data_IF_946470519378
#
_entry.id   IF_946470519378
#
_cell.length_a   1.000
_cell.length_b   1.000
_cell.length_c   1.000
_cell.angle_alpha   90.00
_cell.angle_beta   90.00
_cell.angle_gamma   90.00
#
_symmetry.space_group_name_H-M   'P 1'
#
loop_
_entity.id
_entity.type
_entity.pdbx_description
1 polymer ?
#
# COMPACT_ATOMS: atom_id res chain seq x y z
N UNK A 1 14.95 -45.77 -8.26
CA UNK A 1 15.07 -44.55 -7.10
C UNK A 1 14.01 -45.71 -5.95
N UNK A 2 14.20 -45.46 -5.02
CA UNK A 2 13.12 -46.10 -3.81
C UNK A 2 12.19 -45.07 -3.43
N UNK A 3 10.89 -45.83 -3.69
CA UNK A 3 9.42 -45.49 -3.48
C UNK A 3 9.12 -43.90 -2.48
N UNK A 4 10.12 -44.90 -1.20
CA UNK A 4 10.00 -43.35 0.15
C UNK A 4 11.19 -41.91 -0.15
N UNK A 5 11.62 -42.26 -1.50
CA UNK A 5 12.45 -40.84 -1.74
C UNK A 5 11.38 -39.68 -2.63
N UNK A 6 11.20 -40.95 -3.55
CA UNK A 6 10.24 -40.05 -4.83
C UNK A 6 8.69 -39.57 -4.01
N UNK A 7 7.79 -40.25 -2.94
CA UNK A 7 7.42 -39.69 -1.76
C UNK A 7 7.27 -38.33 -0.79
N UNK A 8 8.63 -38.24 -0.85
CA UNK A 8 8.91 -37.32 -0.46
C UNK A 8 9.44 -35.76 -1.22
N UNK A 9 9.98 -36.22 -2.59
CA UNK A 9 9.48 -35.19 -3.80
C UNK A 9 8.98 -34.77 -3.99
N UNK A 10 7.79 -35.63 -4.40
CA UNK A 10 6.43 -35.12 -5.00
C UNK A 10 5.68 -34.52 -3.86
N UNK A 11 5.84 -34.75 -2.57
CA UNK A 11 5.30 -33.59 -1.43
C UNK A 11 5.51 -32.36 -1.55
N UNK A 12 7.36 -32.36 -1.66
CA UNK A 12 7.86 -30.75 -1.70
C UNK A 12 7.42 -30.26 -2.56
N UNK A 13 7.09 -30.88 -3.81
CA UNK A 13 7.29 -30.19 -5.22
C UNK A 13 5.67 -29.65 -4.84
N UNK A 14 4.73 -30.63 -4.43
CA UNK A 14 3.05 -29.65 -4.44
C UNK A 14 3.09 -28.90 -2.97
N UNK A 15 4.09 -28.81 -2.44
CA UNK A 15 4.25 -27.48 -1.51
C UNK A 15 4.68 -26.61 -1.72
N UNK A 16 5.49 -26.23 -2.61
CA UNK A 16 6.71 -25.62 -3.59
C UNK A 16 5.64 -25.16 -4.23
N UNK A 17 4.63 -25.36 -4.94
CA UNK A 17 3.68 -25.08 -6.03
C UNK A 17 2.68 -24.36 -4.82
N UNK A 18 2.16 -25.07 -3.98
CA UNK A 18 1.11 -24.08 -3.36
C UNK A 18 0.96 -23.33 -2.87
N UNK A 19 2.19 -22.70 -2.50
CA UNK A 19 3.16 -21.63 -1.75
C UNK A 19 3.39 -20.47 -2.61
N UNK A 20 4.04 -20.94 -4.00
CA UNK A 20 3.98 -19.83 -5.27
C UNK A 20 2.65 -19.98 -5.61
N UNK A 21 1.70 -20.48 -5.63
CA UNK A 21 0.69 -19.78 -6.19
C UNK A 21 -0.48 -18.65 -5.18
N UNK A 22 0.24 -19.11 -3.63
CA UNK A 22 -0.27 -17.70 -2.82
C UNK A 22 0.59 -16.86 -2.89
N UNK A 23 1.67 -16.78 -3.44
CA UNK A 23 2.53 -15.80 -3.56
C UNK A 23 1.71 -14.80 -4.87
N UNK A 24 1.62 -15.49 -5.77
CA UNK A 24 1.29 -15.05 -6.74
C UNK A 24 -0.19 -14.09 -6.66
N UNK A 25 -1.21 -14.86 -5.75
CA UNK A 25 -2.65 -14.33 -5.66
C UNK A 25 -2.94 -13.05 -4.68
N UNK A 26 -1.52 -13.10 -4.06
CA UNK A 26 -1.67 -12.27 -2.93
C UNK A 26 -1.29 -11.23 -3.75
N UNK A 27 0.09 -11.24 -4.57
CA UNK A 27 0.25 -10.22 -5.15
C UNK A 27 -0.31 -9.46 -6.75
N UNK A 28 -1.61 -10.27 -7.10
CA UNK A 28 -2.16 -9.76 -7.95
C UNK A 28 -3.30 -9.12 -6.92
N UNK A 29 -3.73 -9.19 -5.56
CA UNK A 29 -5.23 -8.58 -4.86
C UNK A 29 -4.23 -7.65 -4.54
N UNK A 30 -3.25 -7.41 -4.00
CA UNK A 30 -2.62 -6.39 -3.53
C UNK A 30 -2.21 -5.40 -4.92
N UNK A 31 -2.09 -5.80 -5.67
CA UNK A 31 -1.78 -4.83 -6.65
C UNK A 31 -3.27 -4.17 -7.45
N UNK A 32 -4.13 -5.07 -7.50
CA UNK A 32 -5.41 -4.72 -7.95
C UNK A 32 -5.84 -3.52 -6.38
N UNK A 33 -5.88 -4.20 -5.35
CA UNK A 33 -6.29 -3.12 -4.42
C UNK A 33 -5.79 -1.34 -4.61
N UNK A 34 -4.14 -1.72 -4.90
CA UNK A 34 -3.81 -0.26 -4.65
C UNK A 34 -3.67 0.34 -6.09
N UNK A 35 -4.03 -0.40 -7.21
CA UNK A 35 -4.99 0.14 -8.76
C UNK A 35 -6.11 1.21 -8.25
N UNK A 36 -7.01 0.28 -7.07
CA UNK A 36 -8.29 1.09 -6.84
C UNK A 36 -8.16 2.06 -6.33
N UNK A 37 -7.11 2.07 -5.32
CA UNK A 37 -7.28 3.36 -4.38
C UNK A 37 -6.55 4.44 -5.16
N UNK A 38 -5.61 3.97 -6.16
CA UNK A 38 -5.19 5.22 -7.16
C UNK A 38 -6.37 5.43 -7.79
N UNK A 39 -7.08 4.81 -8.20
CA UNK A 39 -8.56 5.41 -9.23
C UNK A 39 -9.35 6.49 -8.46
N UNK A 40 -9.53 6.19 -7.09
CA UNK A 40 -10.28 6.44 -5.98
C UNK A 40 -9.84 8.19 -5.70
N UNK A 41 -8.27 8.08 -5.97
CA UNK A 41 -7.56 9.04 -6.07
C UNK A 41 -7.88 9.83 -6.23
N UNK A 42 -7.51 9.60 -7.44
CA UNK A 42 -8.30 10.80 -8.77
C UNK A 42 -9.54 11.15 -8.96
N UNK A 43 -10.66 10.21 -8.06
CA UNK A 43 -11.56 10.59 -8.34
C UNK A 43 -12.12 12.03 -7.88
N UNK A 44 -11.40 11.90 -6.00
CA UNK A 44 -11.63 12.62 -5.22
C UNK A 44 -10.79 14.20 -5.67
N UNK A 45 -9.40 14.17 -6.01
CA UNK A 45 -8.86 15.04 -6.83
C UNK A 45 -9.61 15.83 -8.16
N UNK A 46 -10.13 15.20 -8.51
CA UNK A 46 -10.92 15.66 -9.83
C UNK A 46 -12.37 16.40 -9.64
N UNK A 47 -13.04 15.60 -8.10
CA UNK A 47 -14.44 16.68 -7.51
C UNK A 47 -13.76 17.50 -6.87
N UNK A 48 -12.58 17.81 -6.33
CA UNK A 48 -11.75 19.03 -5.23
C UNK A 48 -11.64 19.92 -6.03
N UNK A 49 -11.17 19.73 -7.48
CA UNK A 49 -11.33 20.84 -8.58
C UNK A 49 -12.06 21.31 -8.90
N UNK A 50 -13.07 20.91 -9.15
CA UNK A 50 -14.35 21.16 -9.31
C UNK A 50 -15.21 22.03 -8.23
N UNK A 51 -15.07 21.77 -7.26
CA UNK A 51 -15.85 22.48 -6.17
C UNK A 51 -14.53 23.49 -6.03
N UNK A 52 -14.12 23.70 -6.52
CA UNK A 52 -12.97 24.65 -5.77
C UNK A 52 -13.26 25.85 -7.42
N UNK A 53 -13.99 25.85 -8.82
CA UNK A 53 -14.02 26.47 -9.69
C UNK A 53 -15.25 26.92 -9.30
N UNK A 54 -16.07 26.00 -8.72
CA UNK A 54 -17.72 26.87 -8.62
C UNK A 54 -17.86 27.23 -7.49
N UNK A 55 -16.04 27.64 -6.50
CA UNK A 55 -16.37 28.75 -5.72
C UNK A 55 -15.85 30.38 -6.16
N UNK A 56 -15.23 30.22 -7.39
CA UNK A 56 -14.81 31.42 -8.25
C UNK A 56 -15.77 31.99 -8.78
N UNK A 57 -16.64 31.31 -9.26
CA UNK A 57 -17.60 32.06 -9.79
C UNK A 57 -19.32 33.28 -9.40
N UNK A 58 -19.01 33.49 -7.99
CA UNK A 58 -19.80 34.42 -7.71
C UNK A 58 -19.47 35.93 -7.68
N UNK A 59 -18.17 36.35 -7.87
CA UNK A 59 -17.33 37.68 -7.64
C UNK A 59 -17.35 38.94 -8.64
N UNK A 60 -18.20 38.42 -9.56
CA UNK A 60 -18.20 39.58 -10.90
C UNK A 60 -19.18 39.91 -11.73
N UNK A 61 -20.28 40.92 -11.05
CA UNK A 61 -20.76 41.76 -11.27
C UNK A 61 -20.43 43.01 -10.82
N UNK A 62 -20.44 44.20 -11.61
CA UNK A 62 -19.86 45.45 -11.65
C UNK A 62 -20.86 46.56 -10.72
N UNK A 63 -20.46 46.60 -9.74
CA UNK A 63 -21.16 47.47 -9.15
C UNK A 63 -21.40 48.97 -9.72
N UNK A 64 -22.51 49.38 -9.89
CA UNK A 64 -22.93 50.54 -10.25
C UNK A 64 -24.31 50.97 -9.55
N UNK A 65 -24.42 51.29 -8.40
CA UNK A 65 -25.46 52.68 -8.13
C UNK A 65 -25.37 53.30 -7.23
N UNK A 66 -25.55 54.38 -6.85
CA UNK A 66 -25.33 55.59 -6.04
C UNK A 66 -26.36 55.18 -5.07
N UNK A 67 -25.79 56.23 -3.82
CA UNK A 67 -26.32 56.44 -2.62
C UNK A 67 -27.51 57.10 -2.88
N UNK A 68 -29.13 56.74 -2.22
CA UNK A 68 -29.79 56.99 -1.14
C UNK A 68 -30.85 56.51 -0.01
N UNK A 69 -31.04 56.38 1.15
CA UNK A 69 -32.29 56.17 1.73
C UNK A 69 -33.17 57.07 2.04
N UNK A 70 -34.29 57.21 2.49
CA UNK A 70 -35.32 55.59 3.17
C UNK A 70 -36.51 55.31 2.19
N UNK A 71 -36.70 53.65 2.95
CA UNK A 71 -37.93 53.78 4.00
C UNK A 71 -39.22 52.53 2.93
N UNK A 72 -39.65 51.78 3.89
CA UNK A 72 -40.75 50.76 3.94
C UNK A 72 -40.90 50.09 2.83
N UNK A 73 -40.62 48.70 3.23
CA UNK A 73 -41.71 47.24 3.63
C UNK A 73 -41.14 46.07 4.00
N UNK A 74 -41.74 45.14 4.34
CA UNK A 74 -41.60 43.96 5.26
C UNK A 74 -41.59 42.93 3.88
N UNK A 75 -40.90 42.70 3.38
CA UNK A 75 -41.30 40.80 3.14
C UNK A 75 -39.64 40.18 3.29
N UNK A 76 -39.96 39.20 4.64
CA UNK A 76 -38.68 37.93 4.72
C UNK A 76 -39.35 36.72 3.63
N UNK A 77 -38.63 37.04 2.40
CA UNK A 77 -39.03 35.56 1.61
C UNK A 77 -37.77 34.38 2.27
N UNK A 78 -38.25 33.51 3.11
CA UNK A 78 -37.49 32.59 3.24
C UNK A 78 -37.12 31.37 2.20
N UNK A 79 -35.94 31.26 1.44
CA UNK A 79 -36.09 29.88 0.34
C UNK A 79 -35.62 29.05 1.51
N UNK A 80 -36.81 28.10 1.83
CA UNK A 80 -35.93 26.99 2.06
C UNK A 80 -36.29 26.09 0.87
N UNK A 81 -34.62 25.35 0.87
CA UNK A 81 -34.41 24.29 -0.11
C UNK A 81 -35.27 23.44 0.26
N UNK A 82 -35.87 22.81 -0.52
CA UNK A 82 -36.91 21.43 -0.42
C UNK A 82 -35.91 20.77 -0.70
N UNK A 83 -35.77 19.67 -0.11
CA UNK A 83 -35.17 18.41 -0.76
C UNK A 83 -36.00 17.30 -1.04
N UNK A 84 -35.78 16.42 -2.11
CA UNK A 84 -36.39 15.36 -2.54
C UNK A 84 -36.39 14.29 -1.44
N UNK A 85 -37.44 13.42 -0.58
CA UNK A 85 -37.19 12.63 -0.43
C UNK A 85 -36.79 11.16 -1.43
N UNK A 86 -36.27 10.70 -1.05
CA UNK A 86 -36.66 8.62 -1.08
C UNK A 86 -35.84 8.09 -2.47
N UNK A 87 -34.48 7.68 -1.99
CA UNK A 87 -35.36 6.14 -2.32
C UNK A 87 -33.69 5.24 -2.91
N UNK A 88 -32.47 6.03 -2.60
CA UNK A 88 -31.02 5.45 -3.49
C UNK A 88 -30.17 5.60 -2.07
N UNK A 89 -29.87 6.22 -1.31
CA UNK A 89 -29.02 6.41 -0.12
C UNK A 89 -28.76 5.21 1.00
N UNK A 90 -29.73 4.54 1.27
CA UNK A 90 -30.00 3.63 2.56
C UNK A 90 -29.38 2.26 1.53
N UNK A 91 -28.50 1.68 0.29
CA UNK A 91 -27.68 0.82 0.34
C UNK A 91 -25.98 0.89 0.46
N UNK A 92 -25.82 2.42 0.66
CA UNK A 92 -24.21 2.25 1.16
C UNK A 92 -24.07 2.61 2.85
N UNK A 93 -24.80 2.15 3.74
CA UNK A 93 -24.98 2.04 5.09
C UNK A 93 -24.05 0.46 5.25
N UNK A 94 -24.92 -0.36 4.84
CA UNK A 94 -23.93 -1.79 4.78
C UNK A 94 -22.44 -1.85 4.58
N UNK A 95 -21.75 -0.80 3.61
CA UNK A 95 -20.87 -1.15 3.59
C UNK A 95 -19.52 0.04 4.09
N UNK A 96 -20.10 0.74 6.04
CA UNK A 96 -19.50 1.84 6.56
C UNK A 96 -18.69 0.62 7.19
N UNK A 97 -18.96 -0.52 7.45
CA UNK A 97 -18.42 -1.70 8.93
C UNK A 97 -16.87 -2.01 8.36
N UNK A 98 -16.23 -1.89 7.41
CA UNK A 98 -15.12 -2.25 6.93
C UNK A 98 -13.81 -1.44 6.58
N UNK A 99 -13.87 0.18 7.20
CA UNK A 99 -12.62 0.64 7.35
C UNK A 99 -12.29 0.82 8.95
N UNK A 100 -10.58 0.17 8.64
CA UNK A 100 -10.12 0.45 10.14
C UNK A 100 -10.00 1.83 10.65
N UNK A 101 -11.05 1.86 11.71
CA UNK A 101 -10.53 3.19 12.22
C UNK A 101 -9.03 3.46 12.53
N UNK A 102 -8.86 5.44 12.20
CA UNK A 102 -6.81 5.51 11.74
C UNK A 102 -6.45 5.19 12.91
N UNK A 103 -7.26 5.20 13.76
CA UNK A 103 -6.57 4.45 15.79
C UNK A 103 -6.15 3.08 15.87
N UNK A 104 -6.56 2.11 14.29
CA UNK A 104 -6.93 0.75 14.14
C UNK A 104 -5.24 0.51 13.72
N UNK A 105 -5.42 1.46 12.34
CA UNK A 105 -4.15 1.52 11.04
C UNK A 105 -2.78 2.56 12.19
N UNK A 106 -2.60 3.58 12.93
CA UNK A 106 -1.60 3.86 13.93
C UNK A 106 -1.21 2.25 14.59
N UNK A 107 -2.04 1.50 15.38
CA UNK A 107 -1.62 0.33 15.89
C UNK A 107 -0.80 -0.95 15.51
N UNK A 108 -1.11 -1.05 13.99
CA UNK A 108 -0.83 -2.26 12.62
C UNK A 108 0.81 -1.59 12.40
N UNK A 109 0.56 -0.06 12.22
CA UNK A 109 2.05 1.05 11.62
C UNK A 109 3.13 0.58 12.88
N UNK A 110 2.48 0.60 13.88
CA UNK A 110 3.17 0.96 15.24
C UNK A 110 4.24 -0.81 15.49
N UNK A 111 3.20 -1.70 15.25
CA UNK A 111 3.75 -2.79 15.28
C UNK A 111 4.93 -3.34 14.22
N UNK A 112 4.52 -3.09 12.93
CA UNK A 112 4.85 -3.17 11.57
C UNK A 112 6.58 -2.48 11.37
N UNK A 113 6.88 -1.39 12.43
CA UNK A 113 7.73 -0.70 12.73
C UNK A 113 8.54 -1.18 13.82
N UNK A 114 8.15 -1.63 14.61
CA UNK A 114 8.87 -2.55 15.65
C UNK A 114 9.93 -4.10 14.86
N UNK A 115 8.65 -4.16 14.27
CA UNK A 115 8.67 -6.02 13.64
C UNK A 115 9.88 -5.91 12.44
N UNK A 116 9.79 -4.75 11.86
CA UNK A 116 10.96 -4.14 10.53
C UNK A 116 12.01 -3.85 11.47
N UNK A 117 12.48 -3.20 12.30
CA UNK A 117 13.58 -2.80 13.37
C UNK A 117 14.35 -3.95 14.07
N UNK A 118 13.54 -4.96 14.36
CA UNK A 118 13.65 -6.40 15.08
C UNK A 118 14.27 -7.48 13.54
N UNK A 119 13.62 -6.86 12.36
CA UNK A 119 14.36 -7.86 11.34
C UNK A 119 15.62 -7.29 10.79
N UNK A 120 15.44 -6.10 11.12
CA UNK A 120 16.97 -5.02 10.48
C UNK A 120 17.98 -5.58 11.55
N UNK A 121 17.79 -5.79 12.57
CA UNK A 121 18.81 -5.72 13.37
C UNK A 121 19.45 -7.74 13.50
N UNK A 122 18.32 -8.47 13.02
CA UNK A 122 18.39 -9.80 12.93
C UNK A 122 19.15 -10.15 11.80
N UNK A 123 18.59 -9.46 10.69
CA UNK A 123 19.76 -8.92 8.98
C UNK A 123 20.84 -8.83 9.38
N UNK A 124 21.46 -8.02 10.34
CA UNK A 124 22.46 -7.22 10.48
C UNK A 124 23.36 -8.33 11.51
N UNK A 125 23.06 -9.30 12.22
CA UNK A 125 23.59 -10.69 12.78
C UNK A 125 23.31 -11.77 11.29
N UNK A 126 22.57 -11.67 11.06
CA UNK A 126 23.14 -12.62 9.96
C UNK A 126 23.49 -12.54 8.70
N UNK A 127 23.37 -11.01 7.66
CA UNK A 127 24.20 -11.13 6.44
C UNK A 127 25.53 -10.89 6.89
N UNK A 128 26.49 -12.27 6.31
CA UNK A 128 28.05 -12.22 6.18
C UNK A 128 28.21 -11.88 5.25
N UNK A 129 29.14 -10.96 4.81
CA UNK A 129 29.98 -10.32 3.93
C UNK A 129 30.64 -11.48 2.91
N UNK A 130 30.17 -11.93 1.55
CA UNK A 130 30.77 -12.12 0.63
C UNK A 130 31.97 -11.57 -0.29
N UNK A 131 33.23 -11.70 -0.04
CA UNK A 131 34.22 -10.98 -0.39
C UNK A 131 34.74 -11.72 -1.81
N UNK A 132 34.56 -11.27 -2.78
CA UNK A 132 35.59 -12.25 -4.29
C UNK A 132 36.44 -11.14 -4.08
N UNK A 133 37.71 -11.40 -3.37
CA UNK A 133 39.09 -11.19 -3.17
C UNK A 133 39.74 -11.75 -4.47
N UNK A 134 40.59 -11.48 -5.30
CA UNK A 134 41.52 -11.58 -6.31
C UNK A 134 42.72 -13.05 -5.65
N UNK A 135 42.49 -14.02 -5.37
CA UNK A 135 43.30 -14.71 -4.43
C UNK A 135 43.65 -15.57 -5.40
N UNK A 136 44.86 -15.73 -5.84
CA UNK A 136 45.31 -16.40 -7.04
C UNK A 136 45.14 -18.01 -7.61
N UNK A 137 44.20 -18.52 -6.11
CA UNK A 137 43.41 -19.83 -6.43
C UNK A 137 42.04 -19.90 -6.45
N UNK A 138 41.61 -18.74 -6.72
CA UNK A 138 39.93 -18.25 -6.98
C UNK A 138 39.22 -18.97 -5.60
N UNK A 139 39.72 -19.07 -4.15
CA UNK A 139 38.60 -19.76 -3.49
C UNK A 139 37.81 -18.31 -2.88
N UNK A 140 36.62 -18.77 -3.33
CA UNK A 140 35.87 -17.56 -2.23
C UNK A 140 36.01 -17.55 -0.88
N UNK A 141 36.22 -16.41 -0.08
CA UNK A 141 35.56 -15.77 1.38
C UNK A 141 34.84 -15.42 1.09
N UNK A 142 33.95 -15.87 2.90
CA UNK A 142 32.86 -15.43 3.55
C UNK A 142 33.12 -14.98 4.73
N UNK A 143 32.61 -14.03 5.36
CA UNK A 143 32.59 -13.97 6.59
C UNK A 143 31.31 -13.78 6.93
N UNK A 144 31.03 -14.37 8.02
CA UNK A 144 29.72 -14.97 8.56
C UNK A 144 29.99 -14.43 10.27
N UNK A 145 29.11 -14.27 10.84
CA UNK A 145 29.21 -13.31 11.98
C UNK A 145 30.51 -12.86 13.09
N UNK A 146 31.42 -12.01 11.42
CA UNK A 146 32.85 -11.95 12.03
C UNK A 146 33.75 -12.79 11.80
N UNK A 147 33.59 -13.66 11.64
CA UNK A 147 34.50 -14.99 11.85
C UNK A 147 34.65 -15.43 10.25
N UNK A 148 35.99 -15.24 9.42
CA UNK A 148 36.27 -15.47 8.49
C UNK A 148 36.49 -16.97 7.54
N UNK A 149 35.69 -17.17 6.96
CA UNK A 149 35.58 -19.08 6.16
C UNK A 149 36.47 -19.25 4.72
N UNK A 150 37.00 -19.58 4.38
CA UNK A 150 37.16 -19.98 3.37
C UNK A 150 37.02 -21.10 2.45
N UNK A 151 35.80 -21.48 1.28
CA UNK A 151 35.70 -22.16 0.72
C UNK A 151 36.17 -22.95 -0.08
N UNK A 152 36.60 -24.37 0.17
CA UNK A 152 37.40 -24.93 -0.17
C UNK A 152 36.70 -25.37 -1.49
N UNK A 153 37.92 -25.43 -2.81
CA UNK A 153 37.40 -25.84 -3.68
C UNK A 153 37.77 -26.45 -4.28
N UNK A 154 36.67 -27.48 -4.78
CA UNK A 154 36.76 -29.06 -5.17
C UNK A 154 37.28 -28.64 -6.60
N UNK A 155 38.74 -29.21 -6.90
CA UNK A 155 39.23 -29.45 -8.05
C UNK A 155 38.40 -30.10 -8.77
N UNK A 156 37.57 -30.06 -9.47
CA UNK A 156 37.10 -31.59 -10.67
C UNK A 156 38.20 -32.40 -11.32
N UNK A 157 38.77 -33.47 -10.57
CA UNK A 157 39.63 -34.22 -11.10
C UNK A 157 39.62 -34.65 -12.48
N UNK A 158 40.52 -34.07 -12.96
CA UNK A 158 40.27 -34.40 -14.62
C UNK A 158 40.69 -36.27 -14.55
N UNK A 159 40.17 -36.46 -15.68
CA UNK A 159 39.82 -37.98 -15.97
C UNK A 159 41.05 -38.18 -16.38
#
# INVERSE_FOLDING_TARGET
MSLRIKTVVDKFVEELKEALDADIQDRIMKERALTQCQELMKHVAILSSQFAEMGNNAADHPSVIQSSTPQAAHVVTQFSPLYPQSSTFAAFDHMAEAIPEPAEIARQEARLKMEKENLEKEKSVLMGTASNQDNQDGALEITVSGEKYRCLRFAKAKK
#
